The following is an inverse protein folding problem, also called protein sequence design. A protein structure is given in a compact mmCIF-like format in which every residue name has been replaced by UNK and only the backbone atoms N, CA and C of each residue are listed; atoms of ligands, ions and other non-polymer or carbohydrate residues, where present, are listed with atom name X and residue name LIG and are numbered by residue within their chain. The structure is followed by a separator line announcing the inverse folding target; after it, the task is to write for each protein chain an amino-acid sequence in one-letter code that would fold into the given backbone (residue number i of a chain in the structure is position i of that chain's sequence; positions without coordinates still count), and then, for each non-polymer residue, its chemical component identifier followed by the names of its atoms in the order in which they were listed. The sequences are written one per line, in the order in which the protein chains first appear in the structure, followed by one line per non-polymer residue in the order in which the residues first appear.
data_IF_796957977270
#
_entry.id   IF_796957977270
#
_cell.length_a   1.000
_cell.length_b   1.000
_cell.length_c   1.000
_cell.angle_alpha   90.00
_cell.angle_beta   90.00
_cell.angle_gamma   90.00
#
_symmetry.space_group_name_H-M   'P 1'
#
loop_
_entity.id
_entity.type
_entity.pdbx_description
1 polymer ?
#
# COMPACT_ATOMS: atom_id res chain seq x y z
N UNK A 1 34.10 29.94 -11.56
CA UNK A 1 33.53 28.54 -11.53
C UNK A 1 33.10 29.11 -9.51
N UNK A 2 32.08 28.92 -9.83
CA UNK A 2 31.90 28.65 -8.18
C UNK A 2 30.15 27.89 -8.46
N UNK A 3 30.97 26.72 -7.92
CA UNK A 3 29.88 25.49 -7.54
C UNK A 3 29.09 25.79 -6.37
N UNK A 4 27.67 26.16 -6.36
CA UNK A 4 26.79 26.35 -5.35
C UNK A 4 26.58 24.95 -4.78
N UNK A 5 26.92 24.67 -3.45
CA UNK A 5 26.74 23.29 -2.92
C UNK A 5 25.20 23.62 -2.53
N UNK A 6 24.45 22.92 -3.23
CA UNK A 6 23.09 22.51 -2.76
C UNK A 6 23.28 21.54 -1.38
N UNK A 7 22.99 22.24 0.19
CA UNK A 7 23.16 21.63 1.63
C UNK A 7 21.38 20.95 1.38
N UNK A 8 21.43 19.54 0.95
CA UNK A 8 20.26 18.86 0.86
C UNK A 8 19.96 18.23 2.22
N UNK A 9 18.71 19.63 2.50
CA UNK A 9 17.94 19.36 3.72
C UNK A 9 17.04 17.93 4.01
N UNK A 10 18.03 17.35 4.89
CA UNK A 10 17.28 15.78 5.08
C UNK A 10 16.14 16.01 5.72
N UNK A 11 14.70 15.69 4.76
CA UNK A 11 13.34 15.42 4.94
C UNK A 11 13.46 14.21 5.65
N UNK A 12 12.74 15.21 6.74
CA UNK A 12 12.61 14.45 8.28
C UNK A 12 11.09 13.71 7.73
N UNK A 13 11.52 12.54 7.06
CA UNK A 13 10.11 11.50 7.18
C UNK A 13 9.44 11.81 8.41
N UNK A 14 8.06 11.95 7.33
CA UNK A 14 6.37 12.27 8.09
C UNK A 14 6.32 10.36 8.88
N UNK A 15 6.81 9.55 8.76
CA UNK A 15 6.53 8.10 8.63
C UNK A 15 8.02 7.65 10.04
N UNK A 16 8.80 8.82 10.29
CA UNK A 16 9.95 8.30 11.59
C UNK A 16 9.18 8.61 12.86
N UNK A 17 8.39 8.41 13.73
CA UNK A 17 8.27 8.80 14.79
C UNK A 17 7.07 7.75 14.96
N UNK A 18 7.08 6.55 15.23
CA UNK A 18 5.78 5.31 16.17
C UNK A 18 7.22 4.07 16.08
N UNK A 19 7.45 4.35 17.57
CA UNK A 19 8.52 2.96 17.61
C UNK A 19 6.76 2.07 18.24
N UNK A 20 6.79 1.32 17.25
CA UNK A 20 5.77 0.06 17.82
C UNK A 20 6.07 -0.54 16.18
N UNK A 21 5.43 -2.08 16.11
CA UNK A 21 4.67 -2.53 15.18
C UNK A 21 3.30 -1.98 14.84
N UNK A 22 2.98 -1.30 13.54
CA UNK A 22 1.81 -0.41 13.00
C UNK A 22 1.02 -1.30 12.88
N UNK A 23 -0.62 -1.58 12.96
CA UNK A 23 -1.78 -2.24 12.51
C UNK A 23 -1.50 -2.16 11.07
N UNK A 24 -0.40 -1.17 10.26
CA UNK A 24 -0.17 -1.27 9.11
C UNK A 24 0.79 -2.43 8.49
N UNK A 25 1.71 -2.24 9.42
CA UNK A 25 2.98 -3.84 9.33
C UNK A 25 2.46 -5.30 9.58
N UNK A 26 1.22 -5.31 10.53
CA UNK A 26 0.27 -6.25 10.64
C UNK A 26 -0.56 -7.00 9.49
N UNK A 27 -0.69 -5.79 9.32
CA UNK A 27 -2.03 -6.13 7.88
C UNK A 27 -1.66 -6.40 6.40
N UNK A 28 -0.15 -5.94 6.87
CA UNK A 28 0.36 -6.18 5.54
C UNK A 28 1.48 -7.33 5.61
N UNK A 29 1.44 -8.01 6.58
CA UNK A 29 2.35 -9.44 6.76
C UNK A 29 1.23 -9.97 6.90
N UNK A 30 0.47 -9.91 7.60
CA UNK A 30 -0.86 -10.47 7.19
C UNK A 30 -1.40 -11.28 5.62
N UNK A 31 -1.19 -9.84 5.03
CA UNK A 31 -1.71 -10.08 3.49
C UNK A 31 -0.79 -11.15 2.70
N UNK A 32 0.56 -10.49 3.16
CA UNK A 32 1.55 -11.17 2.59
C UNK A 32 2.32 -12.55 2.54
N UNK A 33 1.45 -12.94 3.76
CA UNK A 33 2.16 -14.29 4.62
C UNK A 33 3.38 -14.45 4.91
N UNK A 34 4.06 -13.13 5.12
CA UNK A 34 5.60 -13.05 5.59
C UNK A 34 5.70 -12.39 7.07
N UNK A 35 6.67 -12.06 7.60
CA UNK A 35 7.41 -11.80 8.94
C UNK A 35 6.55 -10.19 8.92
N UNK A 36 6.86 -9.41 9.91
CA UNK A 36 6.50 -8.06 10.38
C UNK A 36 7.57 -7.41 10.37
N UNK A 37 8.23 -8.27 10.71
CA UNK A 37 10.21 -7.36 10.25
C UNK A 37 10.82 -6.98 8.78
N UNK A 38 10.29 -8.71 8.02
CA UNK A 38 10.32 -8.43 6.63
C UNK A 38 9.76 -7.24 5.90
N UNK A 39 8.13 -6.90 6.57
CA UNK A 39 7.60 -6.34 5.49
C UNK A 39 8.07 -4.90 5.91
N UNK A 40 8.60 -4.72 6.95
CA UNK A 40 9.36 -3.13 7.32
C UNK A 40 10.49 -2.91 6.15
N UNK A 41 11.37 -3.80 5.93
CA UNK A 41 12.11 -3.59 5.05
C UNK A 41 11.85 -3.51 3.55
N UNK A 42 10.43 -3.50 3.39
CA UNK A 42 9.75 -2.99 1.88
C UNK A 42 10.02 -1.70 1.52
N UNK A 43 10.07 -1.12 0.80
CA UNK A 43 10.28 0.24 -0.02
C UNK A 43 8.70 0.06 -0.06
N UNK A 44 8.30 1.18 -0.53
CA UNK A 44 6.82 1.89 -0.29
C UNK A 44 6.37 1.24 -1.84
N UNK A 45 7.25 1.58 -2.90
CA UNK A 45 6.52 0.14 -3.96
C UNK A 45 6.56 -0.74 -4.02
N UNK A 46 7.14 -1.71 -3.02
CA UNK A 46 7.35 -3.11 -3.17
C UNK A 46 5.82 -3.62 -1.82
N UNK A 47 5.76 -2.72 -1.24
CA UNK A 47 4.45 -3.00 -0.62
C UNK A 47 3.11 -2.96 -1.32
N UNK A 48 3.16 -1.58 -2.20
CA UNK A 48 2.06 -1.33 -3.20
C UNK A 48 1.77 -2.61 -3.77
N UNK A 49 2.84 -2.91 -4.89
CA UNK A 49 3.06 -4.16 -5.56
C UNK A 49 2.60 -5.31 -5.48
N UNK A 50 2.89 -5.33 -3.83
CA UNK A 50 2.38 -7.09 -2.99
C UNK A 50 0.80 -6.66 -2.71
N UNK A 51 0.30 -5.70 -2.23
CA UNK A 51 -1.37 -5.83 -2.11
C UNK A 51 -2.02 -5.75 -3.34
N UNK A 52 -1.30 -4.95 -4.34
CA UNK A 52 -1.63 -5.67 -5.63
C UNK A 52 -1.17 -6.67 -6.58
N UNK A 53 -0.61 -7.67 -6.02
CA UNK A 53 -0.55 -9.09 -5.91
C UNK A 53 -1.65 -9.86 -5.13
N UNK A 54 -1.78 -9.41 -4.24
CA UNK A 54 -2.51 -10.06 -3.06
C UNK A 54 -4.01 -10.04 -3.62
N UNK A 55 -4.27 -8.84 -4.23
CA UNK A 55 -5.73 -8.37 -4.52
C UNK A 55 -6.46 -9.48 -6.20
N UNK A 56 -5.09 -9.72 -6.92
CA UNK A 56 -5.07 -10.11 -8.34
C UNK A 56 -4.72 -12.05 -7.28
N UNK A 57 -4.48 -12.22 -6.53
CA UNK A 57 -4.49 -13.96 -5.97
C UNK A 57 -5.70 -14.06 -5.86
N UNK A 58 -6.82 -13.04 -4.96
CA UNK A 58 -8.11 -13.02 -4.52
C UNK A 58 -8.97 -13.71 -5.66
N UNK A 59 -8.67 -12.61 -6.66
CA UNK A 59 -9.34 -12.99 -7.89
C UNK A 59 -8.95 -14.73 -8.63
N UNK A 60 -8.13 -14.69 -8.60
CA UNK A 60 -7.71 -16.07 -9.11
C UNK A 60 -7.91 -17.17 -8.42
N UNK A 61 -7.92 -17.11 -6.82
CA UNK A 61 -8.58 -18.52 -5.98
C UNK A 61 -9.82 -18.31 -6.05
N UNK A 62 -10.96 -17.11 -6.12
CA UNK A 62 -11.97 -16.70 -5.95
C UNK A 62 -12.18 -16.70 -4.58
N UNK A 63 -11.26 -15.95 -3.43
CA UNK A 63 -11.43 -16.46 -2.38
C UNK A 63 -11.95 -15.13 -1.83
N UNK A 64 -12.74 -14.79 -1.27
CA UNK A 64 -13.43 -13.91 -0.09
C UNK A 64 -12.91 -13.32 1.17
N UNK A 65 -12.86 -11.98 1.34
CA UNK A 65 -12.23 -11.45 2.70
C UNK A 65 -13.51 -10.55 3.40
N UNK A 66 -13.26 -10.52 4.64
CA UNK A 66 -14.26 -9.81 5.50
C UNK A 66 -14.26 -8.52 5.01
N UNK A 67 -15.23 -7.54 5.44
CA UNK A 67 -15.38 -6.46 5.16
C UNK A 67 -14.41 -4.95 6.02
N UNK A 68 -14.03 -5.76 7.45
CA UNK A 68 -13.09 -4.98 8.04
C UNK A 68 -11.53 -5.86 7.65
N UNK A 69 -11.03 -6.80 6.80
CA UNK A 69 -10.18 -6.95 5.72
C UNK A 69 -9.98 -6.00 5.05
N UNK A 70 -11.12 -5.90 4.09
CA UNK A 70 -10.75 -4.99 2.86
C UNK A 70 -10.95 -3.57 3.46
N UNK A 71 -11.76 -3.20 4.40
CA UNK A 71 -11.61 -1.91 4.59
C UNK A 71 -10.16 -1.30 5.55
N UNK A 72 -9.49 -2.40 5.88
CA UNK A 72 -7.90 -1.94 6.25
C UNK A 72 -7.00 -2.03 4.97
N UNK A 73 -7.42 -2.83 4.22
CA UNK A 73 -6.37 -2.85 2.91
C UNK A 73 -6.57 -1.64 2.45
N UNK A 74 -7.95 -1.44 1.84
CA UNK A 74 -8.19 -0.09 1.35
C UNK A 74 -7.39 1.24 1.77
N UNK A 75 -7.49 1.33 3.25
CA UNK A 75 -6.74 2.57 3.75
C UNK A 75 -5.26 2.46 3.59
N UNK A 76 -4.90 1.04 3.85
CA UNK A 76 -3.00 0.81 3.34
C UNK A 76 -3.08 1.28 1.98
N UNK A 77 -3.76 0.68 1.01
CA UNK A 77 -3.69 1.41 -0.49
C UNK A 77 -3.04 2.88 -0.93
N UNK A 78 -4.02 3.41 0.00
CA UNK A 78 -4.41 4.85 -0.21
C UNK A 78 -3.62 5.65 0.36
N UNK A 79 -2.98 5.24 1.29
CA UNK A 79 -1.74 5.74 2.60
C UNK A 79 -0.13 5.29 1.76
N UNK A 80 -0.38 4.46 0.94
CA UNK A 80 1.22 3.82 0.19
C UNK A 80 0.89 4.46 -1.18
N UNK A 81 -0.31 4.65 -1.68
CA UNK A 81 -0.38 5.91 -2.72
C UNK A 81 -0.28 7.31 -2.75
N UNK A 82 -0.54 7.86 -1.84
CA UNK A 82 -0.73 9.09 -1.28
C UNK A 82 0.77 9.65 -0.84
N UNK A 83 1.69 8.62 -0.35
CA UNK A 83 3.09 8.42 0.02
C UNK A 83 3.84 8.51 -0.89
N UNK A 84 3.87 7.77 -1.94
CA UNK A 84 4.62 7.80 -3.31
C UNK A 84 4.11 8.95 -4.08
N UNK A 85 3.17 9.57 -4.32
CA UNK A 85 2.87 10.74 -4.91
C UNK A 85 3.56 11.74 -4.51
N UNK A 86 2.88 12.34 -3.26
CA UNK A 86 4.03 13.04 -2.43
C UNK A 86 6.04 12.97 -2.25
N UNK A 87 5.99 11.61 -2.24
CA UNK A 87 7.57 12.04 -1.90
C UNK A 87 8.46 11.61 -3.12
N UNK A 88 7.58 11.31 -4.64
CA UNK A 88 8.25 10.81 -5.37
C UNK A 88 7.77 11.56 -6.66
N UNK A 89 6.43 11.99 -6.78
CA UNK A 89 6.35 12.77 -7.68
C UNK A 89 5.21 11.54 -8.78
N UNK A 90 5.23 10.32 -8.57
CA UNK A 90 4.42 9.83 -9.22
C UNK A 90 3.09 9.97 -9.49
N UNK A 91 2.15 10.18 -10.57
CA UNK A 91 1.53 10.36 -10.69
C UNK A 91 0.53 8.72 -10.76
N UNK A 92 -0.56 8.67 -10.20
CA UNK A 92 -1.28 6.96 -10.25
C UNK A 92 -3.00 7.36 -10.59
N UNK A 93 -2.69 8.54 -10.90
CA UNK A 93 -4.35 8.89 -11.51
C UNK A 93 -5.27 7.48 -12.54
N UNK A 94 -3.78 7.13 -13.60
CA UNK A 94 -4.46 5.63 -14.21
C UNK A 94 -4.10 4.91 -13.84
N UNK A 95 -3.34 4.82 -12.75
CA UNK A 95 -3.51 3.28 -12.34
C UNK A 95 -4.55 2.68 -11.94
N UNK A 96 -4.78 1.15 -11.87
CA UNK A 96 -5.65 0.70 -11.83
C UNK A 96 -5.58 0.41 -10.22
N UNK A 97 -7.05 1.35 -9.69
CA UNK A 97 -7.33 1.21 -8.36
C UNK A 97 -7.94 0.12 -8.24
N UNK A 98 -7.15 -0.67 -7.18
CA UNK A 98 -7.71 -2.03 -6.12
C UNK A 98 -8.75 -1.57 -5.22
N UNK A 99 -9.78 -1.62 -5.33
CA UNK A 99 -11.32 -1.90 -4.44
C UNK A 99 -11.08 -3.11 -3.53
N UNK A 100 -11.02 -3.64 -2.72
CA UNK A 100 -10.81 -5.07 -1.90
C UNK A 100 -12.05 -4.73 -1.57
N UNK A 101 -13.01 -4.17 -1.32
CA UNK A 101 -14.40 -4.02 -1.16
C UNK A 101 -15.15 -5.25 -2.38
N UNK A 102 -14.95 -5.28 -3.28
CA UNK A 102 -14.83 -6.46 -4.74
C UNK A 102 -14.47 -7.85 -4.06
N UNK A 103 -13.62 -8.38 -3.06
CA UNK A 103 -13.65 -9.39 -2.89
C UNK A 103 -14.35 -9.77 -1.88
N UNK A 104 -15.33 -8.78 -0.94
CA UNK A 104 -16.01 -9.38 -0.02
C UNK A 104 -17.31 -9.81 -0.19
N UNK A 105 -17.79 -10.93 0.14
CA UNK A 105 -19.21 -11.60 -0.44
C UNK A 105 -20.53 -10.97 -0.11
N UNK A 106 -20.90 -10.92 -1.57
CA UNK A 106 -22.44 -10.20 -2.10
C UNK A 106 -22.04 -8.56 -2.13
N UNK A 107 -20.87 -8.09 -2.88
CA UNK A 107 -19.89 -7.46 -3.25
C UNK A 107 -20.02 -7.52 -4.85
N UNK A 108 -20.27 -8.88 -5.42
CA UNK A 108 -19.84 -8.72 -6.83
C UNK A 108 -19.99 -8.08 -7.96
N UNK A 109 -20.90 -7.41 -7.79
CA UNK A 109 -21.41 -6.29 -8.80
C UNK A 109 -20.76 -5.17 -8.74
N UNK A 110 -19.87 -4.86 -7.95
CA UNK A 110 -19.32 -3.67 -8.08
C UNK A 110 -18.43 -2.91 -9.51
N UNK A 111 -18.94 -2.18 -9.79
CA UNK A 111 -18.28 -1.74 -11.72
C UNK A 111 -17.11 -1.92 -11.24
N UNK A 112 -15.89 -2.53 -12.13
CA UNK A 112 -14.78 -2.25 -12.27
C UNK A 112 -13.98 -1.35 -12.90
N UNK A 113 -13.21 -0.71 -11.58
CA UNK A 113 -12.80 0.53 -11.55
C UNK A 113 -11.36 0.34 -12.54
N UNK A 114 -11.12 0.78 -14.02
CA UNK A 114 -10.09 0.69 -14.59
C UNK A 114 -9.22 2.13 -14.42
#
# INVERSE_FOLDING_TARGET
MNSIEIKRHKKKNIIDDLEGISLQDLALAKAFNMDVDDCKQLSLFQQRRKLQNYAFSLEEKNEKISKEEANELNDIMYRLTMALEYNYGVDFSADYIIDFDRYVEGNEDMPKTY
#
